data_IF_319138450927
#
_entry.id   IF_319138450927
#
_cell.length_a   1.000
_cell.length_b   1.000
_cell.length_c   1.000
_cell.angle_alpha   90.00
_cell.angle_beta   90.00
_cell.angle_gamma   90.00
#
_symmetry.space_group_name_H-M   'P 1'
#
loop_
_entity.id
_entity.type
_entity.pdbx_description
1 polymer ?
#
# COMPACT_ATOMS: atom_id res chain seq x y z
N UNK A 1 -14.40 0.84 -5.46
CA UNK A 1 -13.70 0.69 -4.51
C UNK A 1 -12.67 2.13 -4.57
N UNK A 2 -13.34 2.91 -5.34
CA UNK A 2 -12.36 4.23 -5.85
C UNK A 2 -10.63 5.00 -4.87
N UNK A 3 -11.17 4.87 -4.08
CA UNK A 3 -10.55 5.54 -2.56
C UNK A 3 -9.63 4.74 -1.02
N UNK A 4 -8.80 4.80 -0.50
CA UNK A 4 -8.59 4.40 0.35
C UNK A 4 -8.96 4.74 1.48
N UNK A 5 -9.61 3.66 2.60
CA UNK A 5 -10.44 4.05 3.38
C UNK A 5 -10.01 4.55 4.53
N UNK A 6 -10.25 5.53 5.14
CA UNK A 6 -9.76 6.33 6.35
C UNK A 6 -9.70 5.58 7.55
N UNK A 7 -8.79 5.56 8.79
CA UNK A 7 -8.96 4.10 10.15
C UNK A 7 -9.86 4.54 10.72
N UNK A 8 -11.19 5.76 10.38
CA UNK A 8 -12.17 5.76 11.45
C UNK A 8 -13.47 5.06 10.59
N UNK A 9 -13.40 5.10 9.26
CA UNK A 9 -14.27 4.04 8.52
C UNK A 9 -14.10 2.88 9.02
N UNK A 10 -12.25 2.54 9.00
CA UNK A 10 -11.68 1.10 9.28
C UNK A 10 -12.49 0.62 10.92
N UNK A 11 -12.32 1.50 11.63
CA UNK A 11 -12.56 1.28 13.09
C UNK A 11 -14.17 1.06 12.97
N UNK A 12 -14.86 1.87 12.49
CA UNK A 12 -16.44 2.07 12.58
C UNK A 12 -16.75 0.60 11.92
N UNK A 13 -16.41 -0.01 10.62
CA UNK A 13 -16.59 -1.17 10.02
C UNK A 13 -16.05 -2.57 10.84
N UNK A 14 -15.28 -2.52 11.44
CA UNK A 14 -14.36 -3.55 12.61
C UNK A 14 -15.49 -3.30 13.65
N UNK A 15 -15.44 -2.15 14.31
CA UNK A 15 -16.42 -2.22 15.84
C UNK A 15 -17.87 -2.91 15.35
N UNK A 16 -18.62 -2.76 13.61
CA UNK A 16 -19.82 -3.52 13.48
C UNK A 16 -19.49 -5.01 13.19
N UNK A 17 -18.31 -5.15 12.43
CA UNK A 17 -18.34 -6.84 12.73
C UNK A 17 -18.28 -7.58 13.39
N UNK A 18 -17.31 -6.99 14.54
CA UNK A 18 -17.52 -7.70 15.80
C UNK A 18 -19.12 -7.57 17.04
N UNK A 19 -19.59 -6.86 16.52
CA UNK A 19 -21.00 -6.48 17.26
C UNK A 19 -22.05 -7.89 16.32
N UNK A 20 -21.90 -7.53 15.42
CA UNK A 20 -22.55 -8.70 14.44
C UNK A 20 -22.33 -10.26 14.55
N UNK A 21 -21.02 -10.59 14.82
CA UNK A 21 -20.12 -11.52 15.16
C UNK A 21 -19.20 -11.98 16.44
N UNK A 22 -20.13 -11.84 17.53
CA UNK A 22 -19.42 -11.80 18.90
C UNK A 22 -18.70 -13.09 19.37
N UNK A 23 -19.20 -14.16 19.08
CA UNK A 23 -18.53 -15.62 18.99
C UNK A 23 -16.76 -15.75 18.47
N UNK A 24 -17.06 -15.19 17.10
CA UNK A 24 -16.03 -15.15 16.38
C UNK A 24 -14.39 -14.05 16.78
N UNK A 25 -15.06 -13.23 17.01
CA UNK A 25 -14.40 -12.47 17.79
C UNK A 25 -13.56 -12.48 19.22
N UNK A 26 -13.95 -13.48 19.86
CA UNK A 26 -13.45 -13.87 21.41
C UNK A 26 -12.30 -14.67 20.91
N UNK A 27 -12.09 -15.59 20.15
CA UNK A 27 -10.91 -16.60 19.99
C UNK A 27 -9.64 -15.61 19.22
N UNK A 28 -8.42 -15.90 20.01
CA UNK A 28 -7.25 -15.30 19.16
C UNK A 28 -6.65 -15.82 18.10
N UNK A 29 -6.91 -15.23 17.00
CA UNK A 29 -6.45 -15.37 15.83
C UNK A 29 -4.87 -15.39 15.46
N UNK A 30 -4.09 -16.26 15.50
CA UNK A 30 -2.75 -16.41 14.73
C UNK A 30 -2.22 -16.55 13.76
N UNK A 31 -1.58 -15.30 13.14
CA UNK A 31 -0.69 -15.29 12.01
C UNK A 31 0.32 -16.37 11.86
N UNK A 32 0.81 -17.04 10.99
CA UNK A 32 1.86 -17.61 10.83
C UNK A 32 2.39 -17.20 9.75
N UNK A 33 4.31 -17.50 9.78
CA UNK A 33 4.73 -17.08 8.36
C UNK A 33 4.87 -18.71 8.18
N UNK A 34 5.71 -18.41 6.94
CA UNK A 34 5.89 -19.75 5.89
C UNK A 34 6.77 -20.72 7.05
N UNK A 35 7.39 -20.78 7.95
CA UNK A 35 8.01 -21.75 8.57
C UNK A 35 7.23 -22.25 9.65
N UNK A 36 5.68 -21.52 9.58
CA UNK A 36 4.54 -21.96 10.31
C UNK A 36 4.79 -21.40 12.11
N UNK A 37 5.99 -20.29 12.09
CA UNK A 37 6.34 -19.94 13.03
C UNK A 37 5.13 -18.60 13.82
N UNK A 38 4.45 -18.36 14.66
CA UNK A 38 3.70 -17.04 15.09
C UNK A 38 4.08 -16.13 14.89
N UNK A 39 3.69 -15.11 13.74
CA UNK A 39 4.40 -13.78 13.49
C UNK A 39 3.67 -13.12 14.07
N UNK A 40 2.04 -12.81 13.92
CA UNK A 40 1.72 -11.89 14.60
C UNK A 40 0.26 -12.90 15.40
N UNK A 41 -0.16 -12.40 17.12
CA UNK A 41 -1.33 -13.30 17.90
C UNK A 41 -2.20 -11.74 18.02
N UNK A 42 -3.16 -12.13 17.60
CA UNK A 42 -4.55 -10.92 17.66
C UNK A 42 -4.94 -10.91 19.63
N UNK A 43 -4.79 -9.88 19.83
CA UNK A 43 -5.24 -9.84 21.58
C UNK A 43 -6.86 -10.10 21.26
N UNK A 44 -7.40 -10.63 22.80
CA UNK A 44 -8.81 -11.36 22.99
C UNK A 44 -9.49 -9.39 22.94
N UNK A 45 -10.84 -10.05 22.21
CA UNK A 45 -11.55 -8.28 22.26
C UNK A 45 -12.67 -9.29 24.25
N UNK A 46 -12.70 -7.94 24.86
CA UNK A 46 -13.32 -8.33 25.91
C UNK A 46 -14.66 -7.31 25.49
N UNK A 47 -15.44 -8.51 25.21
CA UNK A 47 -16.71 -7.77 24.81
C UNK A 47 -18.10 -6.82 25.83
N UNK A 48 -17.36 -6.73 27.59
CA UNK A 48 -17.92 -6.32 28.27
C UNK A 48 -17.11 -4.54 28.26
N UNK A 49 -16.75 -4.28 27.62
CA UNK A 49 -15.42 -2.87 27.11
C UNK A 49 -15.86 -2.41 25.90
N UNK A 50 -15.16 -0.91 25.57
CA UNK A 50 -14.76 -0.74 24.47
C UNK A 50 -13.79 -1.52 23.76
N UNK A 51 -13.90 -1.49 22.61
CA UNK A 51 -12.68 -2.48 22.08
C UNK A 51 -11.71 -1.75 21.81
N UNK A 52 -10.00 -1.74 22.16
CA UNK A 52 -9.29 -0.83 22.08
C UNK A 52 -8.86 -0.96 20.34
N UNK A 53 -7.50 0.37 19.86
CA UNK A 53 -7.06 -0.32 18.58
C UNK A 53 -6.55 -1.20 18.22
N UNK A 54 -5.89 -2.12 19.08
CA UNK A 54 -5.54 -3.31 18.99
C UNK A 54 -6.05 -4.01 19.14
N UNK A 55 -7.05 -4.15 20.10
CA UNK A 55 -8.14 -5.50 19.52
C UNK A 55 -8.94 -5.53 18.12
N UNK A 56 -8.82 -4.21 17.79
CA UNK A 56 -9.51 -4.23 16.51
C UNK A 56 -8.79 -4.80 15.29
N UNK A 57 -7.51 -4.96 14.96
CA UNK A 57 -5.99 -4.93 14.02
C UNK A 57 -6.44 -6.18 13.07
N UNK A 58 -6.85 -7.32 14.16
CA UNK A 58 -6.89 -8.68 13.54
C UNK A 58 -8.67 -8.44 12.48
N UNK A 59 -9.39 -7.93 12.85
CA UNK A 59 -10.62 -8.05 12.37
C UNK A 59 -10.76 -6.59 11.13
N UNK A 60 -9.98 -6.00 11.28
CA UNK A 60 -10.01 -4.55 10.32
C UNK A 60 -8.55 -5.09 9.14
N UNK A 61 -7.69 -6.32 9.10
CA UNK A 61 -7.12 -6.87 8.48
C UNK A 61 -7.88 -7.56 7.62
N UNK A 62 -8.77 -8.39 8.35
CA UNK A 62 -9.15 -9.38 7.60
C UNK A 62 -10.39 -8.67 6.88
N UNK A 63 -10.88 -7.52 7.04
CA UNK A 63 -12.25 -7.21 6.23
C UNK A 63 -11.21 -6.43 5.40
N UNK A 64 -10.12 -5.74 5.34
CA UNK A 64 -9.27 -5.24 4.05
C UNK A 64 -8.71 -6.27 3.18
N UNK A 65 -8.27 -7.61 3.47
CA UNK A 65 -8.01 -8.45 2.93
C UNK A 65 -9.15 -8.80 1.85
N UNK A 66 -9.97 -9.01 2.42
CA UNK A 66 -11.24 -9.28 1.57
C UNK A 66 -11.88 -8.33 0.51
N UNK A 67 -11.84 -7.18 0.98
CA UNK A 67 -11.72 -5.46 0.47
C UNK A 67 -10.78 -5.42 -0.77
N UNK A 68 -9.32 -5.89 -0.47
CA UNK A 68 -8.34 -5.77 -1.25
C UNK A 68 -8.81 -7.21 -2.04
N UNK A 69 -8.87 -8.20 -1.81
CA UNK A 69 -9.31 -8.90 -2.88
C UNK A 69 -10.38 -8.89 -3.96
N UNK A 70 -11.50 -8.23 -3.48
CA UNK A 70 -13.03 -8.14 -4.34
C UNK A 70 -12.34 -6.99 -4.94
N UNK A 71 -10.97 -6.18 -4.86
CA UNK A 71 -10.92 -4.97 -5.60
C UNK A 71 -9.93 -5.41 -6.61
N UNK A 72 -9.27 -6.41 -6.04
CA UNK A 72 -7.87 -7.12 -7.36
C UNK A 72 -8.56 -7.64 -8.45
N UNK A 73 -9.47 -8.39 -7.86
CA UNK A 73 -10.07 -9.33 -9.08
C UNK A 73 -10.78 -8.57 -10.14
N UNK A 74 -11.91 -8.00 -9.17
CA UNK A 74 -12.97 -7.35 -9.85
C UNK A 74 -12.77 -6.16 -10.51
N UNK A 75 -11.93 -4.90 -10.59
CA UNK A 75 -11.42 -3.78 -11.03
C UNK A 75 -10.09 -3.84 -11.44
N UNK A 76 -8.91 -4.14 -10.75
CA UNK A 76 -7.78 -4.02 -10.75
C UNK A 76 -7.47 -5.03 -12.28
N UNK A 77 -7.70 -6.22 -11.73
CA UNK A 77 -7.88 -7.34 -13.41
C UNK A 77 -8.23 -6.41 -14.43
N UNK A 78 -9.99 -6.41 -14.40
CA UNK A 78 -10.72 -5.86 -15.80
C UNK A 78 -9.64 -4.42 -16.35
N UNK A 79 -9.89 -3.66 -15.64
CA UNK A 79 -8.65 -2.61 -15.96
C UNK A 79 -7.95 -2.67 -16.32
N UNK A 80 -7.19 -3.83 -15.97
CA UNK A 80 -5.65 -4.49 -17.11
C UNK A 80 -5.89 -5.16 -18.00
N UNK A 81 -6.72 -6.07 -18.19
CA UNK A 81 -7.49 -6.51 -19.32
C UNK A 81 -7.65 -5.32 -20.38
N UNK A 82 -8.45 -4.67 -20.08
CA UNK A 82 -9.29 -3.85 -21.12
C UNK A 82 -8.28 -3.18 -21.92
N UNK A 83 -7.25 -2.68 -20.75
CA UNK A 83 -6.19 -1.25 -21.17
C UNK A 83 -5.26 -2.17 -22.06
N UNK A 84 -4.92 -3.36 -22.14
CA UNK A 84 -3.94 -4.18 -22.87
C UNK A 84 -4.70 -4.73 -24.56
N UNK A 85 -6.14 -4.94 -24.19
CA UNK A 85 -6.47 -5.27 -25.42
C UNK A 85 -7.07 -4.02 -26.14
N UNK A 86 -7.24 -2.53 -25.27
CA UNK A 86 -7.54 -1.07 -26.28
C UNK A 86 -6.17 -0.43 -26.62
N UNK A 87 -5.28 -0.90 -25.89
CA UNK A 87 -4.04 -0.15 -26.15
C UNK A 87 -2.37 -0.69 -26.15
N UNK A 88 -1.65 -0.70 -26.99
CA UNK A 88 -0.04 -1.21 -26.57
C UNK A 88 0.56 0.16 -25.69
N UNK A 89 0.59 -0.17 -24.40
CA UNK A 89 1.28 0.05 -23.50
C UNK A 89 2.95 0.01 -23.25
N UNK A 90 4.01 0.92 -23.67
CA UNK A 90 5.57 1.12 -23.59
C UNK A 90 5.16 1.81 -22.27
N UNK A 91 7.01 1.43 -21.95
CA UNK A 91 7.47 2.30 -21.00
C UNK A 91 7.94 3.50 -21.48
N UNK A 92 7.83 4.31 -22.46
CA UNK A 92 7.94 5.34 -23.13
C UNK A 92 6.64 5.63 -22.97
N UNK A 93 5.30 5.11 -23.20
CA UNK A 93 4.06 5.78 -22.67
C UNK A 93 4.05 5.93 -21.34
N UNK A 94 4.54 5.37 -20.24
CA UNK A 94 4.09 5.20 -19.06
C UNK A 94 5.07 6.87 -18.80
N UNK A 95 6.77 6.51 -19.26
CA UNK A 95 6.89 7.71 -18.85
C UNK A 95 6.59 9.31 -19.48
N UNK A 96 6.48 9.14 -20.39
CA UNK A 96 5.56 10.66 -20.78
C UNK A 96 4.33 10.77 -19.76
N UNK A 97 3.60 9.80 -18.90
CA UNK A 97 2.46 10.36 -17.98
C UNK A 97 3.29 10.57 -16.89
N UNK A 98 4.29 9.78 -16.66
CA UNK A 98 4.61 9.60 -15.15
C UNK A 98 5.98 11.27 -14.69
N UNK A 99 6.28 11.49 -15.89
CA UNK A 99 7.18 12.80 -15.89
C UNK A 99 6.52 13.94 -14.93
N UNK A 100 5.00 14.38 -15.47
CA UNK A 100 4.41 14.68 -14.57
C UNK A 100 3.76 14.71 -12.98
N UNK A 101 3.99 13.84 -12.40
CA UNK A 101 4.10 13.14 -11.15
C UNK A 101 5.28 13.76 -10.24
N UNK A 102 4.09 14.50 -9.19
CA UNK A 102 5.04 15.36 -8.17
C UNK A 102 5.50 13.95 -7.46
N UNK A 103 5.27 12.43 -7.40
CA UNK A 103 5.33 11.45 -6.70
C UNK A 103 6.62 11.07 -6.79
N UNK A 104 6.82 10.91 -8.21
CA UNK A 104 8.13 10.51 -9.36
C UNK A 104 9.65 10.60 -8.78
N UNK A 105 9.87 10.43 -8.61
CA UNK A 105 11.98 11.02 -8.92
C UNK A 105 12.07 11.10 -10.33
N UNK A 106 13.14 11.88 -10.63
CA UNK A 106 13.21 12.47 -12.35
C UNK A 106 13.55 10.83 -12.86
N UNK A 107 15.38 10.97 -11.92
CA UNK A 107 16.11 9.74 -11.68
C UNK A 107 15.63 8.09 -11.96
N UNK A 108 14.01 7.99 -11.53
CA UNK A 108 13.79 6.47 -11.46
C UNK A 108 12.08 6.59 -12.22
N UNK A 109 12.15 7.65 -13.57
CA UNK A 109 11.01 7.49 -14.33
C UNK A 109 10.86 6.53 -15.02
N UNK A 110 12.35 5.70 -15.75
CA UNK A 110 12.70 4.99 -16.73
C UNK A 110 12.08 3.54 -15.81
N UNK A 111 12.79 2.91 -14.68
CA UNK A 111 12.25 2.58 -13.62
C UNK A 111 11.00 2.17 -13.28
N UNK A 112 10.23 3.21 -13.35
CA UNK A 112 8.86 2.87 -12.98
C UNK A 112 7.88 2.64 -14.47
N UNK A 113 8.48 3.10 -15.41
CA UNK A 113 7.43 3.26 -16.51
C UNK A 113 7.68 1.40 -17.41
N UNK A 114 8.86 1.01 -16.61
CA UNK A 114 8.91 -0.45 -16.67
C UNK A 114 8.45 -1.30 -15.39
N UNK A 115 8.22 -0.65 -14.17
CA UNK A 115 7.61 -1.91 -13.33
C UNK A 115 5.99 -2.04 -13.90
N UNK A 116 5.86 -0.45 -14.51
CA UNK A 116 3.98 -0.23 -14.46
C UNK A 116 4.13 -1.10 -15.86
N UNK A 117 4.67 -1.26 -16.75
CA UNK A 117 4.79 -1.64 -17.70
C UNK A 117 4.37 -3.24 -17.61
N UNK A 118 5.42 -3.51 -17.11
CA UNK A 118 5.59 -5.53 -16.49
C UNK A 118 4.02 -5.54 -15.94
N UNK A 119 3.81 -5.07 -14.84
CA UNK A 119 2.59 -5.12 -13.74
C UNK A 119 1.20 -5.17 -14.58
N UNK A 120 0.83 -4.33 -16.48
CA UNK A 120 0.29 -4.12 -16.94
C UNK A 120 0.10 -5.45 -17.71
N UNK A 121 1.23 -5.45 -18.76
CA UNK A 121 1.47 -6.64 -19.49
C UNK A 121 1.14 -8.44 -18.71
N UNK A 122 0.85 -8.32 -17.65
CA UNK A 122 0.63 -9.77 -17.17
C UNK A 122 1.62 -10.47 -16.60
N UNK A 123 3.02 -9.30 -16.46
CA UNK A 123 3.97 -9.88 -15.43
C UNK A 123 3.81 -9.61 -14.10
N UNK A 124 3.12 -9.97 -12.80
CA UNK A 124 3.14 -9.37 -12.01
C UNK A 124 4.18 -9.50 -10.80
N UNK A 125 5.43 -10.17 -11.17
CA UNK A 125 6.62 -10.90 -10.85
C UNK A 125 7.62 -9.30 -10.74
N UNK A 126 7.68 -9.41 -12.21
CA UNK A 126 8.90 -7.86 -12.49
C UNK A 126 8.45 -6.97 -12.09
N UNK A 127 7.03 -6.72 -11.88
CA UNK A 127 6.25 -5.58 -11.59
C UNK A 127 6.02 -5.54 -10.20
N UNK A 128 5.80 -6.02 -9.50
CA UNK A 128 5.86 -6.01 -8.07
C UNK A 128 7.54 -5.51 -7.67
N UNK A 129 8.47 -6.83 -7.92
CA UNK A 129 9.56 -6.53 -7.09
C UNK A 129 10.46 -5.01 -8.02
N UNK A 130 10.01 -4.84 -9.15
CA UNK A 130 10.94 -3.40 -9.35
C UNK A 130 9.82 -2.20 -8.94
N UNK A 131 8.46 -2.38 -8.04
CA UNK A 131 7.73 -1.18 -7.52
C UNK A 131 7.79 -0.90 -6.41
N UNK A 132 8.10 -2.41 -5.76
CA UNK A 132 8.02 -2.23 -4.01
C UNK A 132 9.14 -1.01 -3.19
N UNK A 133 10.14 -1.31 -4.01
CA UNK A 133 11.09 -0.52 -3.33
C UNK A 133 11.01 1.04 -3.93
N UNK A 134 10.85 0.75 -4.88
CA UNK A 134 10.98 2.77 -5.49
C UNK A 134 9.39 3.51 -4.57
N UNK A 135 8.78 2.94 -4.32
CA UNK A 135 7.52 3.36 -3.23
C UNK A 135 8.32 4.32 -1.95
N UNK A 136 9.49 3.07 -1.43
CA UNK A 136 10.33 4.33 -0.33
C UNK A 136 11.00 5.16 -0.85
N UNK A 137 11.75 5.30 -2.26
CA UNK A 137 12.37 6.43 -2.55
C UNK A 137 11.30 7.56 -3.15
N UNK A 138 10.07 7.40 -3.27
CA UNK A 138 9.36 7.75 -4.02
C UNK A 138 8.58 8.95 -2.65
N UNK A 139 8.18 8.21 -1.17
CA UNK A 139 8.00 8.56 -0.23
C UNK A 139 9.22 10.06 0.20
N UNK A 140 10.42 9.42 0.58
CA UNK A 140 11.57 10.10 0.47
C UNK A 140 11.63 11.18 -0.55
N UNK A 141 11.27 11.54 -1.37
CA UNK A 141 11.20 12.34 -2.53
C UNK A 141 10.33 13.35 -2.47
N UNK A 142 9.27 13.32 -2.06
CA UNK A 142 8.18 14.43 -1.75
C UNK A 142 8.89 14.54 0.13
N UNK A 143 8.65 13.87 0.79
CA UNK A 143 9.38 14.64 1.99
C UNK A 143 10.85 15.49 2.03
N UNK A 144 11.22 15.26 1.06
CA UNK A 144 12.65 16.29 0.82
C UNK A 144 12.31 17.52 0.18
N UNK A 145 11.33 17.40 -1.33
CA UNK A 145 10.50 18.71 -1.57
C UNK A 145 9.72 19.73 -0.58
N UNK A 146 9.39 18.96 0.54
CA UNK A 146 8.70 19.78 1.74
C UNK A 146 9.69 20.07 2.53
N UNK A 147 10.79 19.86 2.08
CA UNK A 147 11.66 20.21 3.51
C UNK A 147 12.37 19.59 4.61
N UNK A 148 11.34 18.27 4.32
CA UNK A 148 11.67 17.28 5.63
C UNK A 148 13.54 17.00 5.73
N UNK A 149 13.95 16.98 6.71
CA UNK A 149 15.07 16.11 6.76
C UNK A 149 14.60 14.60 6.68
N UNK A 150 15.22 13.82 5.60
CA UNK A 150 14.82 12.51 5.97
C UNK A 150 15.58 11.34 5.77
N UNK A 151 16.90 11.82 6.83
CA UNK A 151 18.20 11.27 7.06
C UNK A 151 18.63 10.86 8.76
N UNK A 152 19.26 9.91 8.80
CA UNK A 152 19.80 9.52 10.46
C UNK A 152 21.05 10.03 9.91
N UNK A 153 21.88 10.69 11.38
CA UNK A 153 23.34 10.72 11.48
C UNK A 153 23.89 9.95 12.45
N UNK A 154 24.86 9.24 11.97
CA UNK A 154 25.53 8.32 12.77
C UNK A 154 26.71 9.26 13.52
N UNK A 155 26.67 9.64 14.55
CA UNK A 155 27.58 10.61 15.28
C UNK A 155 29.42 9.68 15.09
N UNK A 156 29.07 8.27 15.59
CA UNK A 156 30.82 7.60 15.85
C UNK A 156 31.00 7.58 14.61
N UNK A 157 30.29 7.24 13.43
CA UNK A 157 31.33 6.91 11.88
C UNK A 157 30.93 8.25 10.96
N UNK A 158 30.65 9.26 11.68
CA UNK A 158 30.40 10.84 10.94
C UNK A 158 29.65 10.24 9.59
N UNK A 159 29.10 9.59 9.61
CA UNK A 159 28.03 9.29 8.17
C UNK A 159 26.48 9.49 8.24
N UNK A 160 25.96 9.88 6.93
CA UNK A 160 24.88 10.18 7.27
C UNK A 160 24.09 9.05 5.99
N UNK A 161 22.41 8.76 6.72
CA UNK A 161 21.95 7.64 5.55
C UNK A 161 20.98 7.85 5.43
N UNK A 162 19.96 7.94 4.48
CA UNK A 162 18.68 8.12 4.23
C UNK A 162 18.18 6.94 4.86
N UNK A 163 16.58 7.30 5.82
CA UNK A 163 15.81 6.44 6.27
C UNK A 163 15.00 5.53 5.04
N UNK A 164 14.63 4.29 5.69
CA UNK A 164 14.06 3.35 5.25
C UNK A 164 12.52 3.69 5.22
N UNK A 165 12.10 3.22 4.61
CA UNK A 165 10.09 3.12 4.69
C UNK A 165 9.58 3.68 6.45
N UNK A 166 9.98 1.89 6.96
CA UNK A 166 9.42 1.71 8.39
C UNK A 166 10.07 2.78 9.10
N UNK A 167 11.45 3.31 8.78
CA UNK A 167 11.61 4.23 10.18
C UNK A 167 11.13 5.83 9.74
N UNK A 168 10.59 6.12 8.27
CA UNK A 168 10.10 7.20 8.41
C UNK A 168 8.46 7.00 8.66
N UNK A 169 8.17 5.89 8.94
CA UNK A 169 6.59 5.01 9.55
C UNK A 169 6.49 5.76 11.02
N UNK A 170 7.77 5.07 11.65
CA UNK A 170 7.95 5.23 12.83
C UNK A 170 8.42 6.56 13.52
N UNK A 171 9.22 7.06 12.57
CA UNK A 171 9.92 8.74 13.32
C UNK A 171 9.22 10.08 12.60
N UNK A 172 8.43 9.74 11.63
CA UNK A 172 8.11 11.25 10.89
C UNK A 172 6.46 10.57 10.67
N UNK A 173 5.37 10.28 11.46
CA UNK A 173 4.28 9.86 11.58
C UNK A 173 3.14 11.23 10.85
N UNK A 174 3.35 12.61 11.47
CA UNK A 174 3.06 13.68 11.85
C UNK A 174 3.25 14.04 10.23
N UNK A 175 4.41 14.27 9.63
CA UNK A 175 5.27 14.78 8.61
C UNK A 175 4.04 13.42 7.20
N UNK A 176 3.80 12.83 7.61
CA UNK A 176 3.55 11.38 6.62
C UNK A 176 1.82 11.82 6.32
N UNK A 177 1.35 12.57 7.54
CA UNK A 177 -0.29 12.33 7.74
C UNK A 177 -0.02 13.76 7.25
N UNK A 178 0.85 14.81 7.29
CA UNK A 178 0.62 16.07 6.51
C UNK A 178 0.30 16.49 5.33
N UNK A 179 1.48 15.11 4.61
CA UNK A 179 1.88 15.54 3.11
C UNK A 179 1.08 14.23 1.80
N UNK A 180 0.40 13.28 3.08
CA UNK A 180 -0.29 11.86 2.03
C UNK A 180 -1.78 11.92 3.31
N UNK A 181 -2.05 12.49 3.76
CA UNK A 181 -3.17 12.38 4.58
C UNK A 181 -3.37 10.83 5.34
N UNK A 182 -4.96 10.80 6.12
CA UNK A 182 -4.67 9.45 6.80
C UNK A 182 -5.12 8.31 6.27
N UNK A 183 -5.71 8.24 5.02
CA UNK A 183 -6.28 7.43 4.65
C UNK A 183 -4.56 6.54 3.68
N UNK A 184 -3.65 7.29 2.79
CA UNK A 184 -2.63 7.02 2.15
C UNK A 184 -1.99 6.54 2.78
N UNK A 185 -1.92 7.22 4.44
CA UNK A 185 -0.51 6.63 5.14
C UNK A 185 -0.96 5.52 5.90
N UNK A 186 -2.28 5.45 6.32
CA UNK A 186 -2.76 3.90 6.63
C UNK A 186 -2.67 2.56 5.73
N UNK A 187 -3.59 3.06 4.33
CA UNK A 187 -2.84 1.91 3.39
C UNK A 187 -1.51 1.84 3.24
N UNK A 188 -0.64 2.34 3.36
CA UNK A 188 0.61 2.20 2.75
C UNK A 188 0.98 1.27 4.07
N UNK A 189 0.77 1.65 5.09
CA UNK A 189 1.28 0.81 6.36
C UNK A 189 0.31 -0.52 6.43
N UNK A 190 -0.60 -0.85 6.36
CA UNK A 190 -1.14 -1.83 6.26
C UNK A 190 -0.99 -2.63 5.42
N UNK A 191 -0.66 -2.33 3.53
CA UNK A 191 -0.22 -2.83 2.98
C UNK A 191 1.20 -4.01 2.79
N UNK A 192 2.32 -2.70 2.95
CA UNK A 192 3.65 -2.61 2.86
C UNK A 192 4.39 -3.17 4.34
N UNK A 193 3.97 -2.56 5.49
CA UNK A 193 4.83 -2.56 6.67
C UNK A 193 4.22 -3.59 7.77
N UNK A 194 3.22 -3.30 8.04
CA UNK A 194 2.30 -4.18 9.06
C UNK A 194 1.89 -5.14 9.33
N UNK A 195 2.26 -6.06 10.31
CA UNK A 195 0.97 -6.72 10.69
C UNK A 195 -0.02 -6.71 11.46
N UNK A 196 -1.39 -7.47 11.20
CA UNK A 196 -1.30 -8.15 10.61
C UNK A 196 -1.73 -8.38 8.79
N UNK A 197 -1.40 -7.13 8.11
CA UNK A 197 -1.08 -7.11 6.86
C UNK A 197 -0.10 -7.78 6.23
N UNK A 198 -0.28 -7.69 4.61
CA UNK A 198 0.84 -8.76 3.91
C UNK A 198 2.06 -8.65 3.79
N UNK A 199 2.67 -7.44 4.68
CA UNK A 199 3.82 -6.84 4.80
C UNK A 199 4.69 -6.83 3.42
N UNK A 200 4.17 -6.72 2.69
CA UNK A 200 4.59 -6.53 1.20
C UNK A 200 5.78 -6.26 0.77
N UNK A 201 6.52 -5.15 1.52
CA UNK A 201 7.90 -4.63 1.44
C UNK A 201 8.72 -5.64 2.45
N UNK A 202 8.39 -5.92 3.34
CA UNK A 202 8.97 -6.87 4.12
C UNK A 202 9.42 -8.38 3.49
N UNK A 203 8.33 -8.53 2.87
CA UNK A 203 8.41 -10.44 1.88
C UNK A 203 9.40 -9.75 1.05
N UNK A 204 8.77 -8.86 -0.04
CA UNK A 204 10.00 -8.57 -1.13
C UNK A 204 11.66 -8.64 -0.64
N UNK A 205 11.88 -8.02 0.24
CA UNK A 205 12.78 -7.21 0.76
C UNK A 205 13.68 -8.53 1.54
N UNK A 206 13.23 -9.17 2.06
CA UNK A 206 13.52 -10.65 2.71
C UNK A 206 13.52 -11.94 1.66
N UNK A 207 12.96 -11.85 0.80
CA UNK A 207 12.94 -12.69 -0.15
C UNK A 207 11.72 -14.14 -0.27
N UNK A 208 11.03 -13.56 0.79
CA UNK A 208 9.70 -14.44 1.35
C UNK A 208 8.62 -14.94 0.75
N UNK A 209 8.70 -13.96 -0.37
CA UNK A 209 7.14 -14.58 -1.34
C UNK A 209 7.77 -15.89 -2.24
N UNK A 210 6.76 -16.95 -2.29
CA UNK A 210 6.73 -17.74 -3.11
C UNK A 210 6.26 -17.41 -4.66
N UNK A 211 6.64 -18.36 -5.63
CA UNK A 211 6.64 -18.08 -6.80
C UNK A 211 4.96 -17.66 -7.16
N UNK A 212 3.64 -18.31 -6.39
CA UNK A 212 2.60 -17.84 -6.74
C UNK A 212 2.32 -16.37 -5.97
N UNK A 213 2.74 -15.95 -4.84
CA UNK A 213 2.38 -14.63 -4.26
C UNK A 213 2.17 -13.52 -4.84
N UNK A 214 3.49 -13.10 -5.69
CA UNK A 214 3.01 -11.86 -6.48
C UNK A 214 1.62 -11.73 -7.74
N UNK A 215 0.96 -13.48 -8.07
CA UNK A 215 -0.26 -13.04 -8.70
C UNK A 215 -1.35 -13.18 -7.87
N UNK A 216 -0.88 -12.72 -6.63
CA UNK A 216 -2.28 -12.60 -5.50
C UNK A 216 -3.05 -11.37 -5.64
N UNK A 217 -3.64 -10.88 -5.22
CA UNK A 217 -4.62 -10.06 -4.66
C UNK A 217 -3.55 -8.68 -4.15
N UNK A 218 -3.29 -9.09 -2.27
CA UNK A 218 -2.32 -8.51 -2.11
C UNK A 218 -1.21 -7.24 -3.05
N UNK A 219 -0.43 -8.27 -4.01
CA UNK A 219 0.57 -7.95 -5.05
C UNK A 219 -0.16 -7.04 -5.87
N UNK A 220 -1.02 -7.45 -6.39
CA UNK A 220 -1.96 -6.55 -7.78
C UNK A 220 -2.36 -5.28 -6.86
N UNK A 221 -2.83 -5.30 -6.22
CA UNK A 221 -3.48 -3.98 -5.27
C UNK A 221 -2.49 -3.44 -4.67
N UNK A 222 -1.19 -3.67 -4.44
CA UNK A 222 -0.14 -3.32 -3.95
C UNK A 222 0.64 -2.65 -4.96
N UNK A 223 1.07 -3.05 -5.68
CA UNK A 223 0.94 -2.43 -7.38
C UNK A 223 0.35 -1.26 -8.19
N UNK A 224 -0.92 -1.57 -8.21
CA UNK A 224 -1.83 -0.36 -8.24
C UNK A 224 -2.15 0.68 -7.04
N UNK A 225 -1.98 0.81 -6.00
CA UNK A 225 -1.87 1.57 -4.63
C UNK A 225 -0.83 2.39 -4.80
N UNK A 226 0.75 1.81 -5.61
CA UNK A 226 1.97 2.84 -6.29
C UNK A 226 1.78 3.42 -7.19
N UNK A 227 0.50 3.04 -8.16
CA UNK A 227 0.27 3.47 -9.68
C UNK A 227 -0.78 4.74 -9.36
N UNK A 228 -1.33 4.73 -8.29
CA UNK A 228 -2.65 5.72 -8.00
C UNK A 228 -1.70 6.67 -7.34
N UNK A 229 -0.75 6.61 -6.24
CA UNK A 229 -0.07 7.47 -6.18
C UNK A 229 0.73 8.07 -6.68
N UNK A 230 0.92 7.66 -7.83
CA UNK A 230 1.80 8.07 -8.94
C UNK A 230 0.60 9.18 -9.51
N UNK A 231 -0.50 9.02 -9.78
CA UNK A 231 -1.02 9.56 -11.09
C UNK A 231 -2.16 10.37 -10.19
N UNK A 232 -2.37 10.61 -8.22
CA UNK A 232 -3.37 11.24 -7.70
C UNK A 232 -2.63 13.05 -8.29
N UNK A 233 -1.37 12.86 -7.48
CA UNK A 233 -0.64 14.62 -8.46
C UNK A 233 -0.55 15.44 -9.77
N UNK A 234 -1.53 14.33 -10.70
CA UNK A 234 -1.80 14.70 -12.08
C UNK A 234 -3.25 15.58 -12.09
N UNK A 235 -4.00 14.69 -11.09
CA UNK A 235 -5.28 15.31 -11.08
C UNK A 235 -5.70 16.05 -9.86
N UNK A 236 -5.19 17.42 -9.59
CA UNK A 236 -5.50 17.91 -8.64
C UNK A 236 -7.04 18.77 -8.18
N UNK A 237 -8.34 18.46 -8.90
CA UNK A 237 -9.29 18.97 -9.42
C UNK A 237 -10.34 17.51 -9.72
N UNK A 238 -9.63 16.21 -9.37
CA UNK A 238 -9.88 15.16 -9.85
C UNK A 238 -11.95 15.21 -9.46
N UNK A 239 -11.84 15.51 -8.53
CA UNK A 239 -13.65 15.56 -7.62
C UNK A 239 -14.38 16.49 -8.15
N UNK A 240 -13.56 17.64 -9.05
CA UNK A 240 -14.39 18.27 -10.07
C UNK A 240 -14.36 17.61 -11.63
N UNK A 241 -13.65 16.39 -11.79
CA UNK A 241 -13.92 15.85 -13.33
C UNK A 241 -15.20 15.34 -13.42
N UNK A 242 -16.17 15.57 -13.85
CA UNK A 242 -17.47 15.16 -14.26
C UNK A 242 -17.69 13.93 -14.34
N UNK A 243 -19.19 13.59 -12.81
CA UNK A 243 -18.91 12.06 -12.76
C UNK A 243 -19.89 11.35 -13.85
N UNK A 244 -20.21 12.37 -14.29
CA UNK A 244 -20.56 11.47 -16.19
C UNK A 244 -20.02 11.05 -16.84
N UNK A 245 -18.72 11.30 -16.84
CA UNK A 245 -17.54 11.28 -17.89
C UNK A 245 -17.65 9.74 -18.02
N UNK A 246 -18.34 9.22 -17.41
CA UNK A 246 -18.20 7.02 -17.11
C UNK A 246 -19.16 6.70 -17.43
N UNK A 247 -20.37 7.25 -17.38
CA UNK A 247 -22.25 6.72 -17.86
C UNK A 247 -21.67 6.28 -19.65
#
# INVERSE_FOLDING_TARGET
MSQSPTPDELRTEAQRSINDNPFSSIFSTSFHDRDGKVSYRSENVDLMSAPTDEALRSTVAEAERIRRQIFAEGDIQTARRLINESYYITDGTLVALLRHSNFVPAELLRTYGRGFQRFFQGDPVSGLYILTPLLEASIRHVLKGRGYDVSTFDNATKTQQDLTISAMFDQMKSELLEVFGAAFVADIEKVFLDQPGPTIRHQVAHGLMTDGNPYGPDSAYACWLIFRLCLITLFPHREKIDVNLWQ
#
